data_IF_689278419212
#
_entry.id   IF_689278419212
#
_cell.length_a   1.000
_cell.length_b   1.000
_cell.length_c   1.000
_cell.angle_alpha   90.00
_cell.angle_beta   90.00
_cell.angle_gamma   90.00
#
_symmetry.space_group_name_H-M   'P 1'
#
loop_
_entity.id
_entity.type
_entity.pdbx_description
1 polymer ?
#
# COMPACT_ATOMS: atom_id res chain seq x y z
N UNK A 1 -49.64 -48.06 -6.99
CA UNK A 1 -49.79 -48.51 -5.46
C UNK A 1 -48.22 -48.86 -5.25
N UNK A 2 -47.34 -47.95 -4.04
CA UNK A 2 -46.03 -48.11 -3.43
C UNK A 2 -45.56 -49.00 -2.85
N UNK A 3 -44.30 -49.12 -3.07
CA UNK A 3 -43.85 -50.51 -2.08
C UNK A 3 -42.01 -49.51 -1.95
N UNK A 4 -42.29 -49.17 -0.94
CA UNK A 4 -40.93 -48.53 0.10
C UNK A 4 -40.39 -50.09 0.47
N UNK A 5 -38.97 -49.50 0.95
CA UNK A 5 -37.68 -50.25 1.73
C UNK A 5 -36.64 -50.84 0.98
N UNK A 6 -35.44 -50.26 1.19
CA UNK A 6 -34.83 -50.53 2.31
C UNK A 6 -33.88 -49.62 2.40
N UNK A 7 -33.56 -49.15 3.91
CA UNK A 7 -32.50 -48.62 4.72
C UNK A 7 -31.05 -48.92 4.51
N UNK A 8 -29.80 -48.10 5.07
CA UNK A 8 -30.09 -47.01 5.72
C UNK A 8 -28.28 -46.19 5.62
N UNK A 9 -28.39 -44.87 6.05
CA UNK A 9 -27.33 -44.07 7.42
C UNK A 9 -25.94 -44.75 6.84
N UNK A 10 -24.80 -43.77 6.82
CA UNK A 10 -23.79 -43.26 7.63
C UNK A 10 -22.84 -42.09 7.26
N UNK A 11 -22.60 -40.83 8.19
CA UNK A 11 -21.96 -40.17 8.17
C UNK A 11 -21.31 -39.21 6.80
N UNK A 12 -21.21 -38.14 6.65
CA UNK A 12 -20.45 -36.49 7.80
C UNK A 12 -19.33 -36.84 7.06
N UNK A 13 -19.15 -35.52 5.91
CA UNK A 13 -17.68 -35.10 5.37
C UNK A 13 -18.23 -33.66 4.76
N UNK A 14 -18.11 -32.83 6.08
CA UNK A 14 -17.75 -31.05 5.37
C UNK A 14 -16.17 -30.65 4.64
N UNK A 15 -16.33 -31.01 3.54
CA UNK A 15 -14.93 -30.06 3.30
C UNK A 15 -15.18 -29.99 1.68
N UNK A 16 -14.38 -28.45 1.55
CA UNK A 16 -14.31 -27.64 -0.17
C UNK A 16 -13.23 -28.78 -0.45
N UNK A 17 -12.91 -28.33 -2.11
CA UNK A 17 -11.72 -29.12 -2.37
C UNK A 17 -10.39 -28.39 -1.88
N UNK A 18 -9.08 -29.48 -2.00
CA UNK A 18 -7.91 -29.05 -1.87
C UNK A 18 -7.01 -28.07 -2.57
N UNK A 19 -6.23 -27.37 -1.80
CA UNK A 19 -5.60 -26.78 -2.26
C UNK A 19 -4.76 -26.85 -3.78
N UNK A 20 -4.79 -25.50 -4.69
CA UNK A 20 -3.95 -25.33 -5.56
C UNK A 20 -2.76 -24.47 -4.74
N UNK A 21 -2.08 -24.57 -4.16
CA UNK A 21 -0.95 -23.54 -3.69
C UNK A 21 0.16 -23.89 -4.11
N UNK A 22 0.74 -23.45 -5.40
CA UNK A 22 2.04 -23.20 -6.12
C UNK A 22 2.07 -22.04 -6.58
N UNK A 23 2.56 -20.83 -5.90
CA UNK A 23 3.16 -19.89 -6.52
C UNK A 23 4.50 -19.48 -5.81
N UNK A 24 5.31 -19.95 -7.13
CA UNK A 24 6.93 -19.36 -7.07
C UNK A 24 7.01 -18.33 -6.31
N UNK A 25 8.10 -17.77 -5.46
CA UNK A 25 8.51 -16.63 -5.50
C UNK A 25 9.25 -15.99 -6.41
N UNK A 26 8.73 -15.30 -7.20
CA UNK A 26 9.74 -14.24 -7.75
C UNK A 26 9.59 -13.28 -6.76
N UNK A 27 11.36 -13.45 -7.00
CA UNK A 27 12.00 -11.76 -5.75
C UNK A 27 11.22 -10.40 -6.59
N UNK A 28 10.37 -10.02 -6.14
CA UNK A 28 9.96 -8.99 -6.13
C UNK A 28 11.06 -8.20 -5.30
N UNK A 29 11.79 -7.31 -5.98
CA UNK A 29 12.75 -6.30 -5.10
C UNK A 29 12.29 -5.71 -4.83
N UNK A 30 12.40 -5.52 -3.08
CA UNK A 30 12.07 -4.80 -1.87
C UNK A 30 12.25 -3.46 -2.64
N UNK A 31 11.67 -2.70 -3.62
CA UNK A 31 11.08 -1.40 -3.36
C UNK A 31 10.91 -1.28 -1.90
N UNK A 32 12.09 -0.84 -1.25
CA UNK A 32 12.10 0.24 0.29
C UNK A 32 11.36 1.27 0.16
N UNK A 33 9.67 0.84 0.34
CA UNK A 33 8.97 1.93 1.04
C UNK A 33 9.47 2.14 2.19
N UNK A 34 10.33 3.00 2.01
CA UNK A 34 10.83 3.78 3.31
C UNK A 34 9.54 4.73 3.77
N UNK A 35 9.20 3.61 4.39
CA UNK A 35 7.60 4.44 5.33
C UNK A 35 8.76 4.76 6.49
N UNK A 36 8.50 6.10 5.76
CA UNK A 36 9.40 7.14 6.99
C UNK A 36 7.58 7.30 8.21
N UNK A 37 7.97 6.59 9.31
CA UNK A 37 7.21 6.55 10.28
C UNK A 37 7.02 8.27 10.88
N UNK A 38 5.72 8.77 10.21
CA UNK A 38 5.59 10.00 10.82
C UNK A 38 5.53 9.73 12.43
N UNK A 39 6.59 10.19 13.11
CA UNK A 39 6.82 10.20 14.71
C UNK A 39 5.90 11.53 15.08
N UNK A 40 4.90 11.52 15.47
CA UNK A 40 4.15 12.41 15.77
C UNK A 40 4.48 12.25 17.16
N UNK A 41 5.32 13.31 17.99
CA UNK A 41 5.93 13.26 19.14
C UNK A 41 5.08 13.54 20.22
N UNK A 42 3.89 12.90 20.86
CA UNK A 42 3.40 12.97 21.92
C UNK A 42 4.15 12.73 23.05
N UNK A 43 4.69 13.79 22.90
CA UNK A 43 5.54 13.79 24.66
C UNK A 43 5.14 14.82 25.68
N UNK A 44 3.59 14.57 26.17
CA UNK A 44 3.44 14.35 27.83
C UNK A 44 2.28 13.43 28.25
N UNK A 45 2.55 12.85 29.11
CA UNK A 45 1.82 11.55 29.44
C UNK A 45 1.11 13.09 30.64
N UNK A 46 -0.18 13.20 30.12
CA UNK A 46 -1.26 13.49 31.00
C UNK A 46 -2.42 13.66 30.58
N UNK A 47 -3.72 12.37 30.50
CA UNK A 47 -4.20 12.21 30.49
C UNK A 47 -4.71 12.77 28.79
N UNK A 48 -4.99 11.69 27.84
CA UNK A 48 -5.36 11.77 26.84
C UNK A 48 -6.68 11.82 26.69
N UNK A 49 -8.24 12.87 26.93
CA UNK A 49 -9.42 12.91 26.62
C UNK A 49 -9.35 12.16 25.11
N UNK A 50 -10.30 11.53 25.24
CA UNK A 50 -10.64 9.79 24.23
C UNK A 50 -11.25 10.68 23.01
N UNK A 51 -11.35 12.05 22.97
CA UNK A 51 -12.10 12.66 21.87
C UNK A 51 -11.35 14.09 21.28
N UNK A 52 -10.53 13.89 20.44
CA UNK A 52 -9.58 14.43 19.81
C UNK A 52 -9.09 13.94 18.34
N UNK A 53 -8.91 13.24 17.52
CA UNK A 53 -9.12 12.64 15.89
C UNK A 53 -10.59 12.81 15.70
N UNK A 54 -11.53 14.10 15.88
CA UNK A 54 -12.71 13.86 15.00
C UNK A 54 -12.76 13.00 13.62
N UNK A 55 -13.58 12.87 12.81
CA UNK A 55 -13.64 12.42 11.46
C UNK A 55 -13.22 13.41 10.88
N UNK A 56 -13.76 14.63 10.82
CA UNK A 56 -13.26 16.30 10.18
C UNK A 56 -11.50 16.09 10.11
N UNK A 57 -11.30 16.13 10.96
CA UNK A 57 -9.73 16.30 11.39
C UNK A 57 -9.11 15.25 10.53
N UNK A 58 -9.21 13.63 10.57
CA UNK A 58 -8.77 12.70 9.41
C UNK A 58 -8.80 13.05 8.09
N UNK A 59 -10.33 13.70 7.70
CA UNK A 59 -10.53 13.65 6.44
C UNK A 59 -9.72 14.91 5.88
N UNK A 60 -9.40 16.08 6.56
CA UNK A 60 -8.02 17.31 6.05
C UNK A 60 -6.90 16.48 6.23
N UNK A 61 -6.84 16.05 6.86
CA UNK A 61 -5.28 15.37 7.05
C UNK A 61 -4.80 14.57 5.75
N UNK A 62 -6.13 13.56 5.12
CA UNK A 62 -6.14 12.91 4.31
C UNK A 62 -5.55 13.47 2.87
N UNK A 63 -6.90 15.15 2.79
CA UNK A 63 -6.65 15.39 1.80
C UNK A 63 -5.16 16.58 2.06
N UNK A 64 -5.22 16.62 2.56
CA UNK A 64 -3.36 18.01 2.87
C UNK A 64 -2.16 16.52 2.32
N UNK A 65 -2.54 15.02 2.70
CA UNK A 65 -1.40 14.23 2.36
C UNK A 65 -1.60 14.13 0.49
N UNK A 66 -3.13 13.72 0.23
CA UNK A 66 -3.28 13.57 -1.16
C UNK A 66 -2.36 14.68 -1.84
N UNK A 67 -2.64 16.19 -1.38
CA UNK A 67 -2.04 17.25 -2.38
C UNK A 67 -0.12 17.02 -2.23
N UNK A 68 0.19 16.75 -1.09
CA UNK A 68 1.87 16.51 -0.78
C UNK A 68 2.45 15.91 -1.93
N UNK A 69 1.90 14.55 -2.06
CA UNK A 69 1.95 13.36 -3.41
C UNK A 69 2.28 14.06 -4.58
N UNK A 70 0.87 14.73 -4.97
CA UNK A 70 1.33 16.05 -6.54
C UNK A 70 2.44 16.99 -6.44
N UNK A 71 2.43 17.03 -4.98
CA UNK A 71 3.58 18.29 -5.13
C UNK A 71 5.13 17.44 -5.10
N UNK A 72 4.83 16.29 -4.69
CA UNK A 72 6.42 15.48 -4.95
C UNK A 72 6.61 14.72 -6.14
N UNK A 73 5.64 14.26 -6.42
CA UNK A 73 5.67 14.03 -8.22
C UNK A 73 6.29 15.16 -9.07
N UNK A 74 5.52 16.49 -8.97
CA UNK A 74 5.97 17.90 -9.87
C UNK A 74 8.02 18.02 -9.70
N UNK A 75 7.59 17.97 -8.25
CA UNK A 75 9.12 18.19 -7.64
C UNK A 75 10.08 17.06 -8.48
N UNK A 76 9.77 15.86 -8.61
CA UNK A 76 10.63 14.74 -9.10
C UNK A 76 10.56 15.06 -10.72
N UNK A 77 9.53 15.71 -11.34
CA UNK A 77 9.81 16.19 -12.43
C UNK A 77 10.41 17.12 -13.09
N UNK A 78 10.58 17.72 -12.04
CA UNK A 78 11.62 19.43 -12.17
C UNK A 78 12.87 18.98 -12.17
N UNK A 79 13.11 17.71 -11.44
CA UNK A 79 14.40 17.38 -11.08
C UNK A 79 14.94 16.36 -12.34
N UNK A 80 14.47 15.95 -12.92
CA UNK A 80 14.45 15.44 -14.14
C UNK A 80 14.57 15.94 -15.43
N UNK A 81 13.76 17.10 -15.18
CA UNK A 81 13.69 18.17 -16.24
C UNK A 81 15.54 18.65 -16.26
N UNK A 82 16.02 18.99 -14.52
CA UNK A 82 16.75 19.63 -15.03
C UNK A 82 18.37 18.82 -15.04
N UNK A 83 17.99 17.33 -14.64
CA UNK A 83 19.33 16.66 -15.28
C UNK A 83 19.31 16.38 -16.42
N UNK A 84 18.04 16.17 -17.34
CA UNK A 84 17.93 16.03 -18.76
C UNK A 84 19.16 17.12 -19.36
N UNK A 85 18.62 18.09 -19.08
CA UNK A 85 18.97 19.40 -19.52
C UNK A 85 20.90 19.54 -19.61
N UNK A 86 20.95 19.27 -18.31
CA UNK A 86 22.25 19.20 -17.96
C UNK A 86 23.36 18.29 -18.29
N UNK A 87 22.86 17.27 -18.72
CA UNK A 87 23.15 15.73 -19.76
C UNK A 87 23.46 16.29 -21.11
N UNK A 88 22.26 17.11 -21.72
CA UNK A 88 22.73 17.63 -23.22
C UNK A 88 23.85 18.80 -22.95
N UNK A 89 24.18 19.92 -22.25
CA UNK A 89 24.68 20.55 -21.88
C UNK A 89 26.37 20.37 -21.97
N UNK A 90 26.31 19.46 -21.36
CA UNK A 90 27.88 18.32 -20.74
C UNK A 90 28.17 17.48 -22.34
N UNK A 91 26.62 17.06 -23.32
CA UNK A 91 27.18 16.22 -24.43
C UNK A 91 27.58 17.38 -25.35
N UNK A 92 26.99 18.47 -25.64
CA UNK A 92 27.64 19.59 -26.18
C UNK A 92 28.97 20.17 -26.13
N UNK A 93 29.80 20.74 -24.83
CA UNK A 93 30.92 20.58 -24.42
C UNK A 93 32.02 19.70 -24.60
N UNK A 94 31.38 18.33 -24.38
CA UNK A 94 32.95 17.11 -24.78
C UNK A 94 32.50 17.27 -26.57
N UNK A 95 31.60 18.27 -27.28
CA UNK A 95 31.84 17.61 -28.93
C UNK A 95 32.79 19.25 -29.23
N UNK A 96 33.35 20.04 -28.66
CA UNK A 96 34.44 21.11 -28.61
C UNK A 96 35.50 20.59 -28.04
#
# INVERSE_FOLDING_TARGET
GEKTRRTPLIREDQSPPPEEGEIHPTQEEQEEEDVVELVITTGDRDVVDPDHFTSESAQILIREIMGYNLALENLQKNINDVIKKNKNIIYVLGRV
#
